data_IF_145616552303
#
_entry.id   IF_145616552303
#
_cell.length_a   1.000
_cell.length_b   1.000
_cell.length_c   1.000
_cell.angle_alpha   90.00
_cell.angle_beta   90.00
_cell.angle_gamma   90.00
#
_symmetry.space_group_name_H-M   'P 1'
#
loop_
_entity.id
_entity.type
_entity.pdbx_description
1 polymer ?
#
# COMPACT_ATOMS: atom_id res chain seq x y z
N UNK A 1 31.45 5.79 -9.76
CA UNK A 1 30.09 5.68 -11.07
C UNK A 1 29.81 4.71 -10.44
N UNK A 2 28.44 5.08 -9.56
CA UNK A 2 27.65 3.36 -8.93
C UNK A 2 27.01 2.92 -10.06
N UNK A 3 26.94 1.73 -10.39
CA UNK A 3 26.65 1.08 -11.85
C UNK A 3 24.58 0.59 -11.39
N UNK A 4 23.98 0.59 -12.39
CA UNK A 4 22.66 -0.17 -12.19
C UNK A 4 22.45 -1.06 -11.34
N UNK A 5 23.43 -2.11 -11.35
CA UNK A 5 23.41 -3.41 -10.62
C UNK A 5 23.78 -3.18 -9.16
N UNK A 6 24.73 -2.34 -8.56
CA UNK A 6 24.63 -2.27 -7.56
C UNK A 6 23.72 -1.37 -6.35
N UNK A 7 22.43 -1.21 -7.33
CA UNK A 7 21.40 -0.47 -6.80
C UNK A 7 20.48 -1.78 -6.31
N UNK A 8 20.13 -2.54 -7.65
CA UNK A 8 19.41 -3.31 -7.28
C UNK A 8 19.63 -4.71 -6.20
N UNK A 9 20.82 -4.48 -6.21
CA UNK A 9 21.31 -5.99 -4.79
C UNK A 9 21.30 -4.97 -3.30
N UNK A 10 21.38 -4.05 -3.36
CA UNK A 10 21.03 -3.00 -1.94
C UNK A 10 19.64 -3.30 -1.61
N UNK A 11 18.74 -2.70 -2.63
CA UNK A 11 17.24 -2.99 -2.74
C UNK A 11 17.21 -4.23 -2.43
N UNK A 12 17.45 -5.31 -3.12
CA UNK A 12 17.24 -6.42 -2.81
C UNK A 12 17.65 -7.28 -1.17
N UNK A 13 18.53 -6.46 -1.11
CA UNK A 13 19.21 -6.86 0.04
C UNK A 13 18.52 -6.38 1.46
N UNK A 14 18.09 -4.79 1.20
CA UNK A 14 17.23 -4.13 2.22
C UNK A 14 15.94 -4.97 2.10
N UNK A 15 15.13 -5.23 1.23
CA UNK A 15 13.66 -6.19 1.22
C UNK A 15 14.18 -7.32 2.11
N UNK A 16 15.05 -8.14 1.85
CA UNK A 16 15.54 -9.63 2.41
C UNK A 16 15.38 -9.29 3.87
N UNK A 17 15.76 -8.62 4.39
CA UNK A 17 16.08 -7.82 6.02
C UNK A 17 14.82 -6.90 6.40
N UNK A 18 14.07 -7.02 5.87
CA UNK A 18 12.68 -6.13 6.08
C UNK A 18 11.76 -7.56 5.88
N UNK A 19 11.91 -8.30 4.94
CA UNK A 19 11.02 -9.46 5.43
C UNK A 19 11.70 -10.09 6.71
N UNK A 20 13.09 -10.27 6.93
CA UNK A 20 13.19 -11.39 8.40
C UNK A 20 12.54 -10.61 9.66
N UNK A 21 13.01 -9.44 9.52
CA UNK A 21 12.36 -8.36 10.69
C UNK A 21 11.15 -8.23 10.87
N UNK A 22 10.18 -8.09 9.81
CA UNK A 22 8.79 -7.90 9.68
C UNK A 22 7.88 -9.49 10.70
N UNK A 23 8.96 -10.79 10.47
CA UNK A 23 8.72 -11.84 11.20
C UNK A 23 9.35 -12.13 12.52
N UNK A 24 9.96 -11.08 13.39
CA UNK A 24 11.15 -11.01 14.01
C UNK A 24 12.22 -12.12 14.24
N UNK A 25 12.39 -12.36 12.92
CA UNK A 25 13.67 -13.37 13.08
C UNK A 25 14.86 -12.78 13.00
N UNK A 26 15.43 -13.46 13.54
CA UNK A 26 16.90 -13.54 13.64
C UNK A 26 18.01 -13.47 12.24
N UNK A 27 19.13 -13.34 12.43
CA UNK A 27 19.74 -14.03 10.74
C UNK A 27 20.19 -15.26 11.12
N UNK A 28 19.98 -15.59 12.17
CA UNK A 28 20.59 -17.36 12.30
C UNK A 28 18.69 -18.14 12.21
N UNK A 29 17.85 -17.26 12.82
CA UNK A 29 17.03 -18.17 12.28
C UNK A 29 16.20 -18.10 10.20
N UNK A 30 16.86 -17.02 9.92
CA UNK A 30 16.32 -16.99 8.54
C UNK A 30 17.48 -18.14 8.00
N UNK A 31 18.53 -18.31 8.30
CA UNK A 31 19.96 -19.15 8.07
C UNK A 31 18.90 -20.48 7.87
N UNK A 32 18.95 -20.71 8.97
CA UNK A 32 18.33 -22.13 9.17
C UNK A 32 17.16 -22.39 8.03
N UNK A 33 16.39 -21.57 8.07
CA UNK A 33 15.10 -21.80 7.62
C UNK A 33 15.37 -21.90 5.66
N UNK A 34 16.17 -20.76 5.29
CA UNK A 34 16.61 -20.84 4.22
C UNK A 34 17.80 -22.29 3.52
N UNK A 35 18.38 -22.40 4.22
CA UNK A 35 19.58 -23.09 4.05
C UNK A 35 20.63 -22.42 3.91
N UNK A 36 20.79 -20.98 3.76
CA UNK A 36 22.04 -20.22 3.87
C UNK A 36 22.86 -20.09 4.90
N UNK A 37 23.82 -20.26 4.77
CA UNK A 37 24.65 -19.81 5.91
C UNK A 37 24.36 -18.31 6.76
N UNK A 38 24.66 -18.19 7.84
CA UNK A 38 24.50 -16.72 8.60
C UNK A 38 24.63 -15.58 7.62
N UNK A 39 26.44 -15.86 7.68
CA UNK A 39 27.52 -15.22 6.60
C UNK A 39 26.94 -14.38 5.95
N UNK A 40 26.47 -15.38 4.74
CA UNK A 40 26.05 -15.30 3.36
C UNK A 40 24.63 -14.45 3.62
N UNK A 41 23.55 -14.37 4.44
CA UNK A 41 22.56 -13.88 4.67
C UNK A 41 23.15 -12.61 5.34
N UNK A 42 23.86 -12.00 5.91
CA UNK A 42 24.41 -10.80 6.24
C UNK A 42 25.02 -10.15 4.97
N UNK A 43 25.78 -10.50 4.30
CA UNK A 43 26.37 -9.99 3.42
C UNK A 43 25.39 -9.18 2.68
N UNK A 44 23.98 -10.59 1.93
CA UNK A 44 23.25 -10.17 1.38
C UNK A 44 22.32 -9.11 1.33
N UNK A 45 22.31 -8.87 3.17
CA UNK A 45 21.46 -7.78 3.36
C UNK A 45 22.17 -6.47 3.94
N UNK A 46 22.85 -6.82 3.44
CA UNK A 46 24.28 -5.67 3.33
C UNK A 46 24.24 -5.30 2.09
N UNK A 47 23.91 -5.85 0.80
CA UNK A 47 24.82 -5.53 -0.34
C UNK A 47 25.68 -5.60 -0.64
N UNK A 48 26.22 -6.63 -0.19
CA UNK A 48 28.38 -6.58 0.21
C UNK A 48 28.20 -7.72 -0.98
N UNK A 49 27.52 -8.53 -1.39
CA UNK A 49 27.15 -9.57 -2.39
C UNK A 49 26.05 -9.75 -3.09
N UNK A 50 25.99 -9.61 -4.17
CA UNK A 50 25.08 -9.85 -5.64
C UNK A 50 24.73 -11.47 -5.28
N UNK A 51 23.79 -11.87 -4.98
CA UNK A 51 23.13 -13.27 -5.01
C UNK A 51 22.53 -13.50 -5.91
N UNK A 52 23.22 -15.08 -6.23
CA UNK A 52 23.02 -15.90 -7.31
C UNK A 52 21.20 -15.85 -7.51
N UNK A 53 20.73 -16.43 -7.97
CA UNK A 53 19.38 -16.91 -8.08
C UNK A 53 19.27 -17.97 -7.50
N UNK A 54 19.67 -18.79 -7.41
CA UNK A 54 19.52 -19.67 -6.40
C UNK A 54 18.90 -19.54 -4.72
N UNK A 55 20.55 -18.77 -4.84
CA UNK A 55 20.59 -18.36 -3.01
C UNK A 55 19.08 -17.07 -3.18
N UNK A 56 18.80 -16.65 -3.92
CA UNK A 56 17.86 -15.54 -3.99
C UNK A 56 16.07 -16.98 -3.83
N UNK A 57 16.15 -17.81 -4.48
CA UNK A 57 14.97 -18.93 -4.28
C UNK A 57 14.86 -19.14 -3.33
N UNK A 58 16.06 -19.73 -2.19
CA UNK A 58 16.08 -20.19 -1.10
C UNK A 58 15.30 -18.86 0.12
N UNK A 59 16.33 -17.69 -0.02
CA UNK A 59 15.45 -16.96 0.86
C UNK A 59 14.37 -16.53 0.54
N UNK A 60 13.72 -16.84 -0.44
CA UNK A 60 12.50 -16.64 -0.90
C UNK A 60 11.80 -17.17 -0.50
N UNK A 61 11.76 -18.48 -0.88
CA UNK A 61 11.10 -19.77 -0.29
C UNK A 61 11.16 -20.10 1.63
N UNK A 62 12.10 -19.60 1.88
CA UNK A 62 12.22 -19.58 3.25
C UNK A 62 10.75 -18.21 4.11
N UNK A 63 10.73 -17.32 3.11
CA UNK A 63 9.37 -16.56 3.09
C UNK A 63 8.25 -16.41 3.05
N UNK A 64 8.11 -17.67 1.99
CA UNK A 64 6.85 -18.91 1.61
C UNK A 64 6.73 -18.07 0.33
N UNK A 65 7.16 -17.21 -0.62
CA UNK A 65 7.22 -16.51 -1.78
C UNK A 65 8.17 -17.27 -2.75
N UNK A 66 7.77 -16.36 -3.91
CA UNK A 66 8.66 -16.85 -5.20
C UNK A 66 9.80 -15.53 -5.35
N UNK A 67 10.38 -15.96 -6.25
CA UNK A 67 11.51 -15.49 -5.90
C UNK A 67 11.53 -14.31 -7.17
N UNK A 68 10.25 -14.23 -8.42
CA UNK A 68 9.75 -13.22 -8.89
C UNK A 68 9.41 -12.41 -7.43
N UNK A 69 8.42 -12.44 -7.26
CA UNK A 69 7.73 -11.80 -5.60
C UNK A 69 8.42 -10.68 -4.78
N UNK A 70 9.66 -11.76 -4.74
CA UNK A 70 11.02 -11.13 -3.64
C UNK A 70 11.38 -9.74 -4.82
N UNK A 71 11.72 -10.09 -5.75
CA UNK A 71 12.14 -9.14 -6.41
C UNK A 71 11.15 -7.54 -7.11
N UNK A 72 9.96 -8.52 -7.16
CA UNK A 72 8.93 -7.37 -7.42
C UNK A 72 8.98 -6.70 -6.45
N UNK A 73 9.09 -6.53 -5.08
CA UNK A 73 9.19 -6.49 -3.68
C UNK A 73 10.26 -5.29 -3.63
N UNK A 74 11.58 -6.03 -4.40
CA UNK A 74 12.53 -4.85 -4.20
C UNK A 74 12.77 -4.24 -5.29
N UNK A 75 12.39 -4.39 -6.13
CA UNK A 75 11.68 -2.95 -7.14
C UNK A 75 10.99 -2.02 -7.12
N UNK A 76 10.19 -2.04 -5.75
CA UNK A 76 9.16 -1.51 -5.31
C UNK A 76 10.12 0.08 -4.27
N UNK A 77 10.10 0.75 -5.14
CA UNK A 77 11.08 2.12 -4.29
C UNK A 77 10.65 1.71 -2.88
N UNK A 78 11.20 1.38 -1.54
CA UNK A 78 10.95 1.61 -0.53
C UNK A 78 11.35 2.85 0.37
N UNK A 79 10.66 4.11 -0.64
CA UNK A 79 10.70 5.34 -0.52
C UNK A 79 9.52 5.92 0.52
N UNK A 80 10.15 5.59 1.80
CA UNK A 80 9.19 6.30 3.11
C UNK A 80 8.79 7.23 2.82
N UNK A 81 9.32 8.56 1.58
CA UNK A 81 8.45 10.07 1.52
C UNK A 81 7.73 9.54 -0.31
N UNK A 82 6.60 10.19 -0.27
CA UNK A 82 6.11 10.31 -1.77
C UNK A 82 6.03 11.66 -1.29
N UNK A 83 6.61 12.53 -2.53
CA UNK A 83 6.85 14.50 -2.61
C UNK A 83 5.07 14.25 -3.43
N UNK A 84 4.26 15.47 -2.93
CA UNK A 84 2.88 15.69 -3.31
C UNK A 84 3.08 15.84 -5.13
N UNK A 85 3.88 16.67 -5.41
CA UNK A 85 4.57 15.74 -6.71
C UNK A 85 4.77 15.34 -7.99
N UNK A 86 5.03 13.81 -7.12
CA UNK A 86 5.26 12.40 -7.09
C UNK A 86 3.73 11.35 -6.80
N UNK A 87 2.82 12.32 -6.29
CA UNK A 87 1.91 11.02 -6.24
C UNK A 87 1.25 10.72 -7.40
N UNK A 88 0.74 9.86 -7.71
CA UNK A 88 0.13 9.36 -8.67
C UNK A 88 -1.32 9.90 -8.62
N UNK A 89 -1.95 10.47 -9.35
CA UNK A 89 -3.42 10.82 -9.99
C UNK A 89 -4.28 10.47 -10.54
N UNK A 90 -5.30 10.31 -10.30
CA UNK A 90 -6.23 9.64 -11.63
C UNK A 90 -7.34 10.31 -11.26
N UNK A 91 -8.40 10.64 -12.74
CA UNK A 91 -9.80 11.86 -12.64
C UNK A 91 -10.42 10.74 -13.42
N UNK A 92 -11.45 10.72 -13.07
CA UNK A 92 -12.82 9.75 -13.72
C UNK A 92 -13.46 10.80 -14.88
N UNK A 93 -13.35 10.46 -16.22
CA UNK A 93 -13.47 11.19 -16.90
C UNK A 93 -14.96 11.81 -17.14
N UNK A 94 -15.91 10.72 -16.42
CA UNK A 94 -17.12 11.32 -16.54
C UNK A 94 -17.64 12.52 -15.40
N UNK A 95 -17.41 12.24 -13.81
CA UNK A 95 -18.09 12.61 -12.89
C UNK A 95 -16.94 14.00 -12.31
N UNK A 96 -15.55 13.81 -12.83
CA UNK A 96 -14.51 14.78 -12.68
C UNK A 96 -14.09 14.35 -11.06
N UNK A 97 -14.17 13.57 -10.56
CA UNK A 97 -13.92 12.65 -9.00
C UNK A 97 -12.41 12.63 -9.44
N UNK A 98 -11.41 13.46 -8.61
CA UNK A 98 -10.16 12.82 -8.32
C UNK A 98 -9.64 12.17 -7.06
N UNK A 99 -8.77 11.00 -7.65
CA UNK A 99 -8.17 10.43 -6.44
C UNK A 99 -6.77 10.35 -6.73
N UNK A 100 -5.82 10.72 -5.52
CA UNK A 100 -4.85 10.68 -5.34
C UNK A 100 -4.72 10.12 -4.35
N UNK A 101 -3.46 9.02 -4.92
CA UNK A 101 -2.44 8.29 -4.19
C UNK A 101 -1.59 8.75 -2.75
N UNK A 102 -1.57 8.86 -1.49
CA UNK A 102 -0.42 9.62 -0.97
C UNK A 102 0.42 8.87 -0.18
N UNK A 103 0.04 7.78 -0.26
CA UNK A 103 0.73 7.05 0.83
C UNK A 103 2.04 6.52 -0.39
N UNK A 104 3.56 6.15 -0.30
CA UNK A 104 4.63 6.06 0.01
C UNK A 104 4.38 4.63 -0.64
N UNK A 105 5.15 3.87 -2.01
CA UNK A 105 4.72 2.47 -2.10
C UNK A 105 5.84 2.32 -0.94
N UNK A 106 5.30 0.98 0.01
CA UNK A 106 5.98 0.64 1.12
C UNK A 106 5.57 -0.69 1.03
N UNK A 107 6.19 -1.69 1.98
CA UNK A 107 5.88 -3.11 2.54
C UNK A 107 4.39 -2.73 3.63
N UNK A 108 4.21 -1.59 4.18
CA UNK A 108 2.73 -0.93 5.00
C UNK A 108 1.79 -1.93 4.09
N UNK A 109 1.00 -2.67 5.18
CA UNK A 109 -0.45 -2.81 4.58
C UNK A 109 -1.23 -1.55 4.76
N UNK A 110 -1.04 -0.24 4.92
CA UNK A 110 -1.71 0.56 5.44
C UNK A 110 -1.83 1.70 3.75
N UNK A 111 -2.87 2.12 3.44
CA UNK A 111 -2.88 2.99 2.24
C UNK A 111 -3.56 4.14 2.34
N UNK A 112 -2.87 5.55 1.81
CA UNK A 112 -3.92 6.63 2.26
C UNK A 112 -4.14 6.80 1.11
N UNK A 113 -5.55 7.41 0.90
CA UNK A 113 -6.03 8.13 -0.79
C UNK A 113 -6.70 9.17 -0.55
N UNK A 114 -6.53 10.83 -0.81
CA UNK A 114 -7.14 11.62 -0.91
C UNK A 114 -8.03 11.96 -2.07
N UNK A 115 -9.28 12.31 -1.99
CA UNK A 115 -10.51 11.84 -2.57
C UNK A 115 -10.79 13.73 -3.21
N UNK A 116 -10.76 14.14 -4.20
CA UNK A 116 -11.82 15.44 -4.05
C UNK A 116 -13.04 15.13 -5.30
N UNK A 117 -14.31 15.00 -4.26
CA UNK A 117 -15.69 14.59 -5.46
C UNK A 117 -16.47 16.07 -5.37
N UNK A 118 -16.45 16.22 -6.60
CA UNK A 118 -17.41 17.42 -7.29
C UNK A 118 -18.30 17.94 -6.59
N UNK A 119 -19.35 18.76 -7.01
CA UNK A 119 -20.22 19.18 -6.28
C UNK A 119 -20.84 18.65 -7.29
N UNK A 120 -22.40 17.73 -6.64
CA UNK A 120 -23.77 16.78 -7.22
C UNK A 120 -22.85 15.64 -7.67
N UNK A 121 -21.69 15.27 -7.50
CA UNK A 121 -20.83 14.50 -7.94
C UNK A 121 -21.48 12.45 -7.23
N UNK A 122 -21.98 11.89 -7.60
CA UNK A 122 -22.19 10.38 -7.12
C UNK A 122 -21.32 9.39 -7.71
N UNK A 123 -21.12 8.31 -7.30
CA UNK A 123 -19.88 7.64 -7.11
C UNK A 123 -20.23 6.36 -6.44
N UNK A 124 -21.15 5.23 -6.90
CA UNK A 124 -20.98 3.82 -6.78
C UNK A 124 -20.12 2.88 -6.48
N UNK A 125 -19.92 2.22 -5.66
CA UNK A 125 -18.76 1.23 -5.42
C UNK A 125 -19.33 -0.01 -5.33
N UNK A 126 -19.23 -1.34 -6.08
CA UNK A 126 -19.50 -2.29 -5.49
C UNK A 126 -19.16 -2.80 -3.89
N UNK A 127 -19.39 -4.11 -3.43
CA UNK A 127 -19.63 -4.70 -2.56
C UNK A 127 -18.36 -5.48 -2.15
N UNK A 128 -17.50 -5.82 -4.00
CA UNK A 128 -16.69 -6.54 -4.22
C UNK A 128 -15.13 -6.11 -4.06
N UNK A 129 -15.36 -4.45 -4.17
CA UNK A 129 -14.11 -3.86 -3.92
C UNK A 129 -13.80 -3.49 -2.21
N UNK A 130 -14.19 -4.10 -1.46
CA UNK A 130 -14.32 -4.15 0.08
C UNK A 130 -13.90 -4.94 0.61
N UNK A 131 -13.88 -6.49 -0.24
CA UNK A 131 -14.19 -7.87 0.50
C UNK A 131 -12.76 -7.72 1.17
N UNK A 132 -11.59 -7.29 0.78
CA UNK A 132 -10.36 -7.79 1.78
C UNK A 132 -9.50 -7.04 2.13
N UNK A 133 -9.99 -6.01 2.74
CA UNK A 133 -10.02 -4.56 2.94
C UNK A 133 -10.58 -3.96 4.64
N UNK A 134 -9.76 -3.27 5.36
CA UNK A 134 -11.06 -2.50 5.80
C UNK A 134 -10.57 -1.23 5.72
N UNK A 135 -11.63 -0.34 5.74
CA UNK A 135 -11.47 1.32 5.78
C UNK A 135 -12.11 2.26 6.41
N UNK A 136 -11.40 3.38 6.45
CA UNK A 136 -12.20 4.31 7.29
C UNK A 136 -12.02 5.33 5.94
N UNK A 137 -13.28 6.11 6.10
CA UNK A 137 -13.38 8.26 5.42
C UNK A 137 -13.03 9.44 6.43
N UNK A 138 -12.96 9.67 6.48
CA UNK A 138 -12.02 10.63 7.27
C UNK A 138 -12.26 12.08 6.24
N UNK A 139 -13.09 12.75 6.36
CA UNK A 139 -13.86 14.19 5.68
C UNK A 139 -12.65 15.23 5.81
N UNK A 140 -11.87 15.56 5.05
CA UNK A 140 -10.93 16.93 5.19
C UNK A 140 -11.70 18.03 5.26
N UNK A 141 -12.78 18.62 4.29
CA UNK A 141 -13.00 19.78 3.71
C UNK A 141 -14.76 19.55 3.19
N UNK A 142 -15.64 20.41 3.47
CA UNK A 142 -16.74 19.91 2.49
C UNK A 142 -17.71 18.77 3.61
N UNK A 143 -18.79 18.56 2.53
CA UNK A 143 -20.36 17.61 3.36
C UNK A 143 -19.78 15.95 2.33
N UNK A 144 -19.73 15.20 3.08
CA UNK A 144 -20.08 13.68 2.49
C UNK A 144 -21.22 13.08 2.62
N UNK A 145 -22.24 12.53 1.84
CA UNK A 145 -23.20 12.30 1.85
C UNK A 145 -22.45 10.31 1.89
N UNK A 146 -22.60 9.44 2.42
CA UNK A 146 -21.94 7.64 2.39
C UNK A 146 -23.08 7.14 2.97
N UNK A 147 -23.29 6.27 1.73
CA UNK A 147 -24.87 4.97 1.87
C UNK A 147 -24.00 3.61 1.79
N UNK A 148 -24.26 3.36 2.86
CA UNK A 148 -23.62 1.65 2.88
C UNK A 148 -24.62 0.77 3.15
N UNK A 149 -24.81 -0.27 2.13
CA UNK A 149 -26.00 -1.32 2.60
C UNK A 149 -27.27 -0.80 2.65
N UNK A 150 -27.75 0.57 2.22
CA UNK A 150 -29.18 1.30 2.38
C UNK A 150 -28.86 2.21 3.71
N UNK A 151 -28.13 2.07 4.40
CA UNK A 151 -27.95 3.19 5.63
C UNK A 151 -27.00 4.49 5.38
N UNK A 152 -27.53 5.40 5.56
CA UNK A 152 -27.59 6.72 5.26
C UNK A 152 -26.27 7.67 6.16
N UNK A 153 -24.76 7.87 6.27
CA UNK A 153 -24.55 8.98 6.80
C UNK A 153 -24.16 10.00 6.19
N UNK A 154 -24.47 10.86 6.92
CA UNK A 154 -23.76 12.82 6.78
C UNK A 154 -22.46 13.03 7.51
N UNK A 155 -21.43 13.33 6.75
CA UNK A 155 -20.27 13.38 7.34
C UNK A 155 -19.97 14.62 6.76
N UNK A 156 -19.81 15.77 8.20
CA UNK A 156 -18.80 16.96 7.79
C UNK A 156 -17.61 17.04 8.13
N UNK A 157 -16.60 18.29 7.78
CA UNK A 157 -15.40 17.96 7.84
C UNK A 157 -14.83 17.91 9.56
N UNK A 158 -14.14 16.72 9.60
CA UNK A 158 -13.63 16.67 10.68
C UNK A 158 -14.18 15.27 11.24
N UNK A 159 -15.43 14.72 10.58
CA UNK A 159 -15.91 13.46 10.87
C UNK A 159 -14.82 12.07 10.10
N UNK A 160 -14.86 11.33 10.76
CA UNK A 160 -14.46 9.58 10.84
C UNK A 160 -15.26 8.91 10.51
N UNK A 161 -15.62 7.90 9.68
CA UNK A 161 -16.38 6.61 9.75
C UNK A 161 -15.52 5.55 9.42
N UNK A 162 -15.62 4.59 10.02
CA UNK A 162 -15.41 3.23 9.60
C UNK A 162 -16.47 2.36 9.00
N UNK A 163 -15.94 1.68 7.74
CA UNK A 163 -17.06 1.08 7.27
C UNK A 163 -17.22 -0.49 7.58
N UNK A 164 -18.33 -0.53 7.79
CA UNK A 164 -19.06 -2.05 7.99
C UNK A 164 -18.68 -3.04 6.92
N UNK A 165 -19.63 -4.07 7.30
CA UNK A 165 -19.13 -5.21 6.63
C UNK A 165 -19.21 -4.76 5.15
N UNK A 166 -18.64 -5.52 3.94
CA UNK A 166 -18.80 -5.41 2.57
C UNK A 166 -20.10 -5.48 2.24
N UNK A 167 -20.76 -4.33 1.85
CA UNK A 167 -21.92 -3.97 1.14
C UNK A 167 -21.83 -3.09 -0.49
N UNK A 168 -22.85 -3.11 -1.04
CA UNK A 168 -22.96 -1.70 -2.17
C UNK A 168 -22.42 -0.64 -1.54
N UNK A 169 -22.33 0.29 -1.89
CA UNK A 169 -22.07 1.78 -1.62
C UNK A 169 -21.81 2.91 -2.33
N UNK A 170 -22.13 4.21 -1.82
CA UNK A 170 -22.24 5.29 -2.59
C UNK A 170 -21.46 6.12 -1.89
N UNK A 171 -20.71 6.67 -2.49
CA UNK A 171 -20.51 8.43 -1.95
C UNK A 171 -20.67 9.40 -3.08
N UNK A 172 -21.81 10.27 -2.11
CA UNK A 172 -22.21 11.38 -2.62
C UNK A 172 -22.21 12.60 -2.27
N UNK A 173 -21.88 13.35 -3.10
CA UNK A 173 -21.74 15.54 -2.89
C UNK A 173 -22.86 16.08 -3.07
N UNK A 174 -24.16 16.23 -2.02
CA UNK A 174 -24.77 16.76 -2.36
C UNK A 174 -24.68 18.47 -2.18
N UNK A 175 -23.76 19.08 -2.16
CA UNK A 175 -23.80 20.56 -1.87
C UNK A 175 -22.76 20.72 -3.08
N UNK A 176 -22.93 22.13 -3.42
CA UNK A 176 -22.30 23.33 -4.53
C UNK A 176 -21.28 23.69 -4.41
N UNK A 177 -19.99 22.44 -3.46
CA UNK A 177 -19.00 22.71 -3.34
C UNK A 177 -17.80 21.71 -3.75
N UNK A 178 -16.38 21.28 -4.29
CA UNK A 178 -16.51 19.97 -3.55
C UNK A 178 -15.51 19.54 -2.38
N UNK A 179 -16.58 18.36 -1.88
CA UNK A 179 -16.01 17.70 -1.09
C UNK A 179 -14.93 17.09 -1.03
N UNK A 180 -14.04 17.40 -0.04
CA UNK A 180 -12.24 16.74 0.12
C UNK A 180 -12.58 15.57 1.36
N UNK A 181 -12.25 14.24 0.99
CA UNK A 181 -11.98 13.84 1.97
C UNK A 181 -10.62 12.25 2.16
N UNK A 182 -10.46 11.51 3.16
CA UNK A 182 -9.20 10.89 2.87
C UNK A 182 -9.88 9.44 3.17
N UNK A 183 -9.37 8.08 2.59
CA UNK A 183 -9.79 7.23 2.32
C UNK A 183 -8.44 6.03 3.14
N UNK A 184 -8.45 5.65 4.32
CA UNK A 184 -6.95 4.92 4.79
C UNK A 184 -7.63 3.44 4.62
N UNK A 185 -6.65 2.94 3.81
CA UNK A 185 -7.44 1.01 3.70
C UNK A 185 -6.17 0.55 3.88
N UNK A 186 -6.72 -0.75 5.10
CA UNK A 186 -5.91 -1.43 5.68
C UNK A 186 -6.43 -2.61 4.96
N UNK A 187 -5.19 -3.13 4.05
CA UNK A 187 -5.51 -4.71 3.57
C UNK A 187 -4.93 -5.57 4.40
N UNK A 188 -6.23 -6.42 4.67
CA UNK A 188 -6.02 -8.02 5.84
C UNK A 188 -5.00 -9.27 5.02
N UNK A 189 -3.50 -9.10 5.64
CA UNK A 189 -3.31 -10.14 5.54
C UNK A 189 -3.44 -11.37 5.55
#
# INVERSE_FOLDING_TARGET
MYTIIDDIDQRVGARIRAERESRGWSLTSLAEKSGVSRAMVHKVERGESSPTASLLAKLAGAFGMTMSALLALAELEDGRLLRVTDQPVWVDPESGYLRRHVSPKSASPLNLVEIDLPAAAEIPMPASAYLQTRQLIWVLDGDLVFIEGGERHELGAGDCLELGAPSDCVFKNESSRTCKYAVIVDRKS
#
